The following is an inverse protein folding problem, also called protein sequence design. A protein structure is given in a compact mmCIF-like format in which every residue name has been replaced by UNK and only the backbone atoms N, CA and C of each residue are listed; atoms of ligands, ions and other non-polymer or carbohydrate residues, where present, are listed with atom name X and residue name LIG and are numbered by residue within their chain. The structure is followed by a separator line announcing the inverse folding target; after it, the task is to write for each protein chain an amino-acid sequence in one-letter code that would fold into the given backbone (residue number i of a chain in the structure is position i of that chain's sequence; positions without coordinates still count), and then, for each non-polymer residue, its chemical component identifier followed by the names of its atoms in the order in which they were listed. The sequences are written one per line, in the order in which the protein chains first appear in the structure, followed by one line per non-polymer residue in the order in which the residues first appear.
data_IF_738339914849
#
_entry.id   IF_738339914849
#
_cell.length_a   1.000
_cell.length_b   1.000
_cell.length_c   1.000
_cell.angle_alpha   90.00
_cell.angle_beta   90.00
_cell.angle_gamma   90.00
#
_symmetry.space_group_name_H-M   'P 1'
#
loop_
_entity.id
_entity.type
_entity.pdbx_description
1 polymer ?
#
# COMPACT_ATOMS: atom_id res chain seq x y z
N UNK A 1 12.07 -0.02 21.87
CA UNK A 1 12.99 -0.97 20.27
C UNK A 1 12.34 -0.40 19.57
N UNK A 2 12.72 0.89 18.37
CA UNK A 2 12.52 0.58 17.51
C UNK A 2 12.53 0.13 16.51
N UNK A 3 11.96 -0.56 15.14
CA UNK A 3 12.27 -1.01 14.54
C UNK A 3 11.91 -3.00 14.51
N UNK A 4 11.89 -3.40 15.73
CA UNK A 4 11.81 -4.85 15.97
C UNK A 4 10.77 -5.41 14.85
N UNK A 5 9.58 -5.09 14.17
CA UNK A 5 9.32 -5.97 13.20
C UNK A 5 10.01 -6.08 11.80
N UNK A 6 10.81 -5.70 11.69
CA UNK A 6 12.05 -6.21 10.48
C UNK A 6 13.21 -6.75 11.10
N UNK A 7 13.44 -7.03 12.18
CA UNK A 7 14.28 -7.79 12.93
C UNK A 7 15.11 -9.24 11.88
N UNK A 8 16.08 -9.23 11.54
CA UNK A 8 16.37 -10.65 10.58
C UNK A 8 16.46 -10.52 9.14
N UNK A 9 15.06 -9.53 8.69
CA UNK A 9 14.62 -9.07 7.38
C UNK A 9 16.01 -8.76 6.72
N UNK A 10 16.37 -7.66 7.37
CA UNK A 10 17.15 -6.49 6.98
C UNK A 10 18.51 -6.04 8.20
N UNK A 11 19.61 -5.43 7.82
CA UNK A 11 20.26 -4.96 8.17
C UNK A 11 19.59 -3.70 9.66
N UNK A 12 20.30 -3.33 10.46
CA UNK A 12 19.59 -2.19 11.23
C UNK A 12 19.59 -1.00 10.48
N UNK A 13 21.32 -0.54 10.10
CA UNK A 13 21.05 0.55 9.02
C UNK A 13 20.14 1.02 8.07
N UNK A 14 19.46 -0.39 7.06
CA UNK A 14 18.62 -0.49 6.15
C UNK A 14 17.16 -0.03 6.88
N UNK A 15 16.91 -0.42 7.77
CA UNK A 15 16.02 -0.30 8.49
C UNK A 15 15.32 1.30 9.13
N UNK A 16 16.91 1.79 9.50
CA UNK A 16 16.64 2.88 9.72
C UNK A 16 16.29 3.93 9.08
N UNK A 17 17.13 3.74 7.66
CA UNK A 17 16.69 4.48 6.11
C UNK A 17 15.27 4.21 6.25
N UNK A 18 14.36 3.86 6.59
CA UNK A 18 13.18 3.95 6.25
C UNK A 18 12.62 5.51 6.47
N UNK A 19 12.91 6.04 8.01
CA UNK A 19 12.28 7.42 8.49
C UNK A 19 13.00 8.51 6.82
N UNK A 20 13.71 8.06 6.22
CA UNK A 20 13.55 9.40 5.19
C UNK A 20 12.53 8.98 4.08
N UNK A 21 11.82 7.97 3.88
CA UNK A 21 10.74 8.02 2.86
C UNK A 21 9.38 8.76 3.16
N UNK A 22 8.91 8.86 2.68
CA UNK A 22 7.42 9.15 2.18
C UNK A 22 7.03 8.37 1.12
N UNK A 23 5.02 7.78 2.19
CA UNK A 23 4.57 6.78 1.26
C UNK A 23 3.22 7.82 1.12
N UNK A 24 2.36 7.19 0.23
CA UNK A 24 0.72 7.84 -0.05
C UNK A 24 0.42 6.23 -0.09
N UNK A 25 -0.99 6.31 1.05
CA UNK A 25 -1.48 5.36 0.95
C UNK A 25 -3.12 5.29 1.15
N UNK A 26 -4.18 4.61 0.03
CA UNK A 26 -5.50 5.12 0.07
C UNK A 26 -6.08 3.89 0.09
N UNK A 27 -6.85 4.20 0.85
CA UNK A 27 -7.92 3.29 1.47
C UNK A 27 -7.08 1.67 2.10
N UNK A 28 -6.58 1.87 2.78
CA UNK A 28 -5.51 0.60 3.38
C UNK A 28 -5.09 0.85 4.74
N UNK A 29 -6.20 1.17 5.83
CA UNK A 29 -6.02 1.08 7.03
C UNK A 29 -4.92 0.14 8.00
N UNK A 30 -5.40 -0.95 7.46
CA UNK A 30 -3.78 -1.89 8.00
C UNK A 30 -2.71 -1.31 7.50
N UNK A 31 -2.48 -1.40 6.00
CA UNK A 31 -1.18 -1.28 5.87
C UNK A 31 -0.74 -0.16 6.23
N UNK A 32 -1.57 0.94 5.95
CA UNK A 32 -0.74 2.06 6.98
C UNK A 32 -0.35 1.73 8.39
N UNK A 33 -0.93 0.70 9.42
CA UNK A 33 -0.72 0.72 10.49
C UNK A 33 0.63 0.35 10.83
N UNK A 34 1.06 -1.25 9.78
CA UNK A 34 2.08 -1.62 9.33
C UNK A 34 3.41 -0.95 9.03
N UNK A 35 3.05 0.07 8.22
CA UNK A 35 4.15 0.63 7.89
C UNK A 35 4.71 2.04 8.89
N UNK A 36 3.32 2.07 9.64
CA UNK A 36 3.59 3.40 10.43
C UNK A 36 4.64 2.72 11.98
N UNK A 37 4.13 1.56 11.95
CA UNK A 37 4.84 1.02 13.21
C UNK A 37 6.22 0.30 13.12
N UNK A 38 6.54 0.10 11.58
CA UNK A 38 7.51 -0.40 10.94
C UNK A 38 8.82 0.90 10.59
N UNK A 39 8.39 1.86 10.96
CA UNK A 39 9.05 3.57 11.41
C UNK A 39 9.06 4.02 9.85
N UNK A 40 8.70 4.27 8.85
CA UNK A 40 8.27 4.90 7.68
C UNK A 40 8.60 6.12 8.14
N UNK A 41 9.01 7.09 7.83
CA UNK A 41 8.85 8.71 8.57
C UNK A 41 7.52 9.47 8.22
N UNK A 42 6.91 9.25 7.06
CA UNK A 42 5.84 10.19 6.63
C UNK A 42 5.06 9.19 5.75
N UNK A 43 3.98 8.91 6.38
CA UNK A 43 2.66 8.38 5.62
C UNK A 43 1.31 9.49 5.00
N UNK A 44 1.36 9.76 3.67
CA UNK A 44 -0.11 10.32 3.48
C UNK A 44 -0.91 9.60 2.89
N UNK A 45 -1.91 9.60 4.58
CA UNK A 45 -3.05 8.48 4.04
C UNK A 45 -4.40 9.11 3.77
N UNK A 46 -4.45 8.78 2.35
CA UNK A 46 -5.44 9.47 1.74
C UNK A 46 -7.15 8.23 2.13
N UNK A 47 -8.10 8.38 3.27
CA UNK A 47 -9.08 7.93 3.85
C UNK A 47 -10.42 8.21 2.85
N UNK A 48 -11.40 7.52 2.69
CA UNK A 48 -12.42 7.69 2.33
C UNK A 48 -13.59 7.16 2.95
N UNK A 49 -14.88 7.10 2.33
CA UNK A 49 -15.69 7.08 3.57
C UNK A 49 -15.85 5.46 3.66
N UNK A 50 -16.31 4.66 5.29
CA UNK A 50 -16.14 3.30 5.02
C UNK A 50 -16.98 2.77 5.03
N UNK A 51 -17.23 1.97 4.88
CA UNK A 51 -18.21 0.69 4.40
C UNK A 51 -18.31 -0.73 5.53
N UNK A 52 -19.95 -1.34 6.01
CA UNK A 52 -19.87 -2.11 6.39
C UNK A 52 -18.68 -3.72 6.24
N UNK A 53 -18.70 -3.30 4.81
CA UNK A 53 -17.63 -4.37 4.31
C UNK A 53 -16.29 -4.02 4.57
N UNK A 54 -15.56 -3.30 4.40
CA UNK A 54 -14.32 -2.41 4.58
C UNK A 54 -14.28 -2.60 6.14
N UNK A 55 -15.19 -2.79 6.97
CA UNK A 55 -15.07 -2.65 8.96
C UNK A 55 -14.85 -4.30 8.83
N UNK A 56 -15.58 -5.53 8.17
CA UNK A 56 -15.36 -6.67 7.92
C UNK A 56 -14.35 -7.08 7.21
N UNK A 57 -13.20 -6.44 6.58
CA UNK A 57 -12.38 -7.13 5.65
C UNK A 57 -10.68 -6.80 6.65
N UNK A 58 -10.92 -5.02 7.17
CA UNK A 58 -9.97 -4.63 7.65
C UNK A 58 -9.97 -4.93 9.28
N UNK A 59 -9.27 -5.58 9.57
CA UNK A 59 -9.33 -5.61 11.20
C UNK A 59 -8.91 -4.23 12.29
N UNK A 60 -8.78 -3.33 11.63
CA UNK A 60 -7.83 -2.12 11.96
C UNK A 60 -9.58 -0.94 12.14
N UNK A 61 -10.08 -1.26 10.99
CA UNK A 61 -11.31 -0.78 11.34
C UNK A 61 -12.11 -1.09 12.53
N UNK A 62 -12.82 -0.39 13.43
CA UNK A 62 -13.83 -1.02 14.30
C UNK A 62 -15.06 -0.96 13.51
N UNK A 63 -16.33 -2.18 13.66
CA UNK A 63 -17.78 -1.95 12.83
C UNK A 63 -18.23 -0.46 13.47
N UNK A 64 -18.02 0.06 14.66
CA UNK A 64 -18.95 1.18 14.83
C UNK A 64 -18.36 3.03 13.92
N UNK A 65 -16.96 2.31 13.35
CA UNK A 65 -17.10 3.39 12.43
C UNK A 65 -17.02 3.19 10.86
N UNK A 66 -17.77 1.97 10.86
CA UNK A 66 -18.74 2.06 9.49
C UNK A 66 -19.46 3.09 9.30
N UNK A 67 -19.65 3.60 8.18
CA UNK A 67 -20.66 4.75 7.62
C UNK A 67 -20.02 5.99 8.07
N UNK A 68 -18.65 6.30 8.78
CA UNK A 68 -18.06 7.03 8.78
C UNK A 68 -17.31 7.49 7.78
N UNK A 69 -15.78 8.90 7.40
CA UNK A 69 -14.95 9.11 6.81
C UNK A 69 -13.98 8.65 7.43
N UNK A 70 -13.06 7.74 6.71
CA UNK A 70 -11.54 7.00 7.55
C UNK A 70 -10.67 8.37 7.63
N UNK A 71 -10.86 8.91 9.00
CA UNK A 71 -9.75 10.05 9.40
C UNK A 71 -8.80 9.01 10.31
N UNK A 72 -7.44 9.66 10.15
CA UNK A 72 -6.56 8.78 11.25
C UNK A 72 -5.80 9.81 11.45
N UNK A 73 -5.50 9.45 13.48
CA UNK A 73 -4.54 10.67 14.02
C UNK A 73 -3.78 9.92 14.43
N UNK A 74 -2.70 10.59 14.41
CA UNK A 74 -0.28 10.28 14.93
C UNK A 74 -0.90 9.19 16.42
N UNK A 75 -0.51 8.49 16.65
CA UNK A 75 -0.80 7.61 17.35
C UNK A 75 0.77 7.57 18.51
N UNK A 76 1.46 7.84 17.69
CA UNK A 76 3.17 8.51 17.90
C UNK A 76 3.77 9.07 17.72
N UNK A 77 4.97 9.76 18.21
CA UNK A 77 5.80 10.91 17.89
C UNK A 77 6.83 10.62 16.92
N UNK A 78 6.77 9.59 16.56
CA UNK A 78 8.47 8.47 16.02
C UNK A 78 8.06 9.16 14.41
N UNK A 79 6.68 8.90 13.64
CA UNK A 79 6.29 9.09 12.42
C UNK A 79 5.36 10.33 12.26
N UNK A 80 5.72 10.74 10.73
CA UNK A 80 4.82 11.91 10.50
C UNK A 80 3.48 11.32 9.38
N UNK A 81 1.73 11.46 10.25
CA UNK A 81 0.94 10.77 9.63
C UNK A 81 0.05 12.02 9.01
N UNK A 82 -0.05 11.88 7.62
CA UNK A 82 -1.00 13.53 7.25
C UNK A 82 -2.16 12.49 6.41
N UNK A 83 -3.32 12.88 7.46
CA UNK A 83 -4.57 12.16 7.26
C UNK A 83 -5.37 13.47 6.16
N UNK A 84 -5.56 12.66 4.68
CA UNK A 84 -6.52 13.79 4.22
C UNK A 84 -8.07 13.00 3.45
N UNK A 85 -9.13 13.17 3.64
CA UNK A 85 -10.16 12.67 3.11
C UNK A 85 -9.75 12.68 1.81
N UNK A 86 -10.79 11.54 0.80
CA UNK A 86 -10.60 11.85 -0.41
C UNK A 86 -11.32 12.68 -0.97
N UNK A 87 -10.11 13.42 -1.86
CA UNK A 87 -10.78 14.65 -2.80
C UNK A 87 -12.21 13.91 -4.02
N UNK A 88 -12.67 14.71 -4.42
CA UNK A 88 -13.39 14.79 -5.97
C UNK A 88 -12.68 15.24 -6.90
N UNK A 89 -11.38 16.22 -6.64
CA UNK A 89 -11.21 17.01 -7.42
C UNK A 89 -9.61 16.24 -7.67
N UNK A 90 -9.22 15.72 -8.95
CA UNK A 90 -8.27 14.99 -9.56
C UNK A 90 -6.87 15.90 -9.25
N UNK A 91 -7.22 17.31 -9.29
CA UNK A 91 -5.78 18.21 -8.95
C UNK A 91 -5.56 18.09 -7.69
N UNK A 92 -6.31 18.53 -6.51
CA UNK A 92 -6.28 17.78 -5.43
C UNK A 92 -5.65 16.57 -5.01
N UNK A 93 -6.38 15.63 -5.54
CA UNK A 93 -5.68 14.22 -5.22
C UNK A 93 -4.35 14.20 -5.47
N UNK A 94 -4.06 14.41 -6.84
CA UNK A 94 -2.49 14.54 -7.34
C UNK A 94 -1.77 15.51 -6.61
N UNK A 95 -2.02 16.77 -5.87
CA UNK A 95 -1.42 17.85 -4.71
C UNK A 95 -0.90 16.86 -3.85
N UNK A 96 -2.43 16.47 -2.77
CA UNK A 96 -2.14 15.89 -1.89
C UNK A 96 -0.96 14.35 -1.87
N UNK A 97 -1.21 14.24 -2.98
CA UNK A 97 -0.20 13.24 -3.44
C UNK A 97 1.75 13.58 -3.41
N UNK A 98 1.37 14.72 -3.96
CA UNK A 98 3.33 15.35 -4.30
C UNK A 98 4.12 15.10 -3.34
N UNK A 99 5.24 14.83 -3.96
CA UNK A 99 6.38 14.11 -3.14
C UNK A 99 6.35 13.04 -1.94
N UNK A 100 5.49 12.18 -2.42
CA UNK A 100 6.09 11.02 -1.37
C UNK A 100 6.42 9.86 -3.00
N UNK A 101 7.46 8.88 -2.08
CA UNK A 101 8.26 7.94 -2.88
C UNK A 101 7.53 6.45 -3.58
N UNK A 102 6.12 6.31 -3.15
CA UNK A 102 5.41 5.48 -3.57
C UNK A 102 3.91 5.92 -3.52
N UNK A 103 3.31 4.96 -3.98
CA UNK A 103 1.67 5.08 -3.65
C UNK A 103 0.91 3.71 -3.96
N UNK A 104 0.29 3.78 -2.95
CA UNK A 104 0.07 2.34 -2.79
C UNK A 104 -2.08 2.07 -2.56
N UNK A 105 -2.63 1.88 -3.59
CA UNK A 105 -3.99 1.72 -3.49
C UNK A 105 -4.83 0.98 -3.12
N UNK A 106 -5.74 0.73 -2.57
CA UNK A 106 -6.90 -0.44 -2.26
C UNK A 106 -8.33 0.16 -2.81
N UNK A 107 -8.06 1.60 -2.51
CA UNK A 107 -9.38 2.64 -2.74
C UNK A 107 -8.80 3.53 -4.05
N UNK A 108 -9.50 3.44 -5.20
CA UNK A 108 -9.85 4.38 -6.44
C UNK A 108 -8.25 4.14 -7.12
N UNK A 109 -7.87 2.75 -7.12
CA UNK A 109 -6.70 2.33 -7.83
C UNK A 109 -6.63 2.85 -9.64
N UNK A 110 -6.94 3.01 -10.54
CA UNK A 110 -7.14 3.73 -11.62
C UNK A 110 -6.53 5.04 -11.47
N UNK A 111 -7.32 5.82 -10.51
CA UNK A 111 -7.06 6.70 -10.16
C UNK A 111 -5.55 7.28 -9.74
N UNK A 112 -5.25 6.41 -8.54
CA UNK A 112 -4.15 6.46 -7.84
C UNK A 112 -3.14 5.67 -8.85
N UNK A 113 -2.89 5.07 -10.39
CA UNK A 113 -2.17 4.61 -10.84
C UNK A 113 -2.10 5.67 -11.40
N UNK A 114 -2.98 6.30 -12.14
CA UNK A 114 -2.78 7.48 -13.16
C UNK A 114 -1.42 8.65 -12.40
N UNK A 115 -2.06 9.14 -11.10
CA UNK A 115 -1.45 10.14 -10.36
C UNK A 115 0.44 9.43 -9.82
N UNK A 116 0.23 7.82 -9.99
CA UNK A 116 1.62 7.51 -9.58
C UNK A 116 2.64 7.79 -11.17
N UNK A 117 1.75 7.59 -12.36
CA UNK A 117 2.23 7.56 -13.50
C UNK A 117 2.66 9.25 -13.79
N UNK A 118 2.27 10.19 -13.44
CA UNK A 118 2.40 11.49 -13.46
C UNK A 118 3.24 11.86 -12.74
N UNK A 119 3.29 11.33 -11.66
CA UNK A 119 4.62 11.84 -10.55
C UNK A 119 5.71 11.10 -10.54
N UNK A 120 5.69 9.88 -11.35
CA UNK A 120 7.04 9.52 -11.50
C UNK A 120 7.61 8.24 -10.65
N UNK A 121 6.34 8.05 -9.60
CA UNK A 121 6.61 7.39 -8.72
C UNK A 121 5.88 5.92 -8.83
N UNK A 122 6.57 4.61 -8.02
CA UNK A 122 6.36 3.23 -8.09
C UNK A 122 4.70 3.22 -7.51
N UNK A 123 4.43 2.12 -8.10
CA UNK A 123 2.76 1.86 -7.62
C UNK A 123 2.30 0.69 -7.13
N UNK A 124 1.71 0.45 -6.28
CA UNK A 124 1.07 -0.66 -5.88
C UNK A 124 -0.21 -0.73 -5.55
N UNK A 125 -1.03 -1.44 -6.54
CA UNK A 125 -2.54 -1.77 -6.38
C UNK A 125 -2.80 -2.41 -5.26
N UNK A 126 -3.62 -3.03 -5.32
CA UNK A 126 -4.50 -4.18 -4.25
C UNK A 126 -4.18 -5.23 -4.22
N UNK A 127 -2.58 -6.03 -5.13
CA UNK A 127 -2.40 -7.08 -4.97
C UNK A 127 -0.87 -6.88 -4.80
N UNK A 128 -0.05 -8.22 -4.76
CA UNK A 128 1.75 -8.20 -4.27
C UNK A 128 2.34 -7.42 -5.78
N UNK A 129 2.35 -6.32 -6.28
CA UNK A 129 3.38 -6.08 -7.70
C UNK A 129 3.73 -5.17 -7.68
N UNK A 130 4.66 -4.38 -7.83
CA UNK A 130 5.13 -3.07 -8.01
C UNK A 130 5.31 -2.84 -9.71
N UNK A 131 4.70 -1.42 -10.01
CA UNK A 131 4.69 -1.00 -11.45
C UNK A 131 5.52 0.25 -11.14
N UNK A 132 6.94 0.32 -11.62
CA UNK A 132 7.93 0.89 -11.73
C UNK A 132 7.92 2.18 -12.73
N UNK A 133 7.93 3.29 -12.60
CA UNK A 133 7.73 4.66 -13.60
C UNK A 133 8.21 4.34 -14.89
N UNK A 134 9.16 3.48 -14.99
CA UNK A 134 10.37 2.80 -16.36
C UNK A 134 9.95 2.06 -16.64
N UNK A 135 8.46 0.91 -16.14
CA UNK A 135 8.35 -0.10 -16.23
C UNK A 135 7.06 -0.70 -17.19
N UNK A 136 6.00 -1.36 -17.02
CA UNK A 136 5.37 -1.98 -17.81
C UNK A 136 4.10 -0.87 -16.91
N UNK A 137 3.42 -0.19 -17.97
CA UNK A 137 2.51 0.57 -17.35
C UNK A 137 0.94 -0.24 -16.59
N UNK A 138 0.30 0.14 -15.85
CA UNK A 138 -0.80 -0.33 -15.02
C UNK A 138 -1.85 -0.23 -15.56
N UNK A 139 -2.20 0.63 -16.85
CA UNK A 139 -3.01 0.63 -17.82
C UNK A 139 -2.62 -0.59 -18.98
N UNK A 140 -1.98 -0.86 -19.49
CA UNK A 140 -1.12 -1.35 -20.62
C UNK A 140 -1.67 -3.53 -19.99
N UNK A 141 -2.40 -3.38 -18.72
CA UNK A 141 -2.43 -4.93 -17.94
C UNK A 141 -3.58 -4.58 -18.00
N UNK A 142 -4.54 -6.48 -17.82
CA UNK A 142 -5.95 -6.18 -17.10
C UNK A 142 -5.44 -6.91 -16.00
N UNK A 143 -6.20 -5.89 -14.71
CA UNK A 143 -5.95 -5.99 -13.79
C UNK A 143 -7.35 -6.75 -13.12
N UNK A 144 -7.53 -7.49 -12.85
CA UNK A 144 -8.18 -8.92 -11.99
C UNK A 144 -8.33 -8.58 -10.62
N UNK A 145 -9.40 -7.49 -9.48
CA UNK A 145 -9.44 -7.17 -8.26
C UNK A 145 -9.51 -8.58 -7.30
N UNK A 146 -8.79 -8.92 -7.13
CA UNK A 146 -8.49 -9.88 -5.83
C UNK A 146 -10.46 -9.25 -4.92
N UNK A 147 -10.77 -11.07 -4.67
CA UNK A 147 -12.07 -10.93 -3.42
C UNK A 147 -11.13 -10.84 -2.52
N UNK A 148 -10.72 -10.02 -1.34
CA UNK A 148 -10.97 -10.70 0.28
C UNK A 148 -11.74 -10.70 1.17
N UNK A 149 -11.28 -11.88 1.52
CA UNK A 149 -11.46 -11.99 3.33
C UNK A 149 -10.55 -11.33 4.03
N UNK A 150 -11.17 -11.27 5.48
CA UNK A 150 -10.06 -10.55 6.41
C UNK A 150 -8.74 -11.44 6.49
N UNK A 151 -8.45 -12.31 6.47
CA UNK A 151 -7.45 -13.40 6.84
C UNK A 151 -6.50 -12.94 5.46
N UNK A 152 -6.79 -13.27 3.98
CA UNK A 152 -6.37 -12.66 2.88
C UNK A 152 -5.42 -11.65 2.87
N UNK A 153 -6.67 -10.57 2.93
CA UNK A 153 -6.23 -8.98 3.26
C UNK A 153 -5.00 -8.85 4.46
N UNK A 154 -5.60 -9.85 5.02
CA UNK A 154 -4.34 -9.01 6.03
C UNK A 154 -3.05 -9.45 5.71
N UNK A 155 -2.98 -10.68 5.12
CA UNK A 155 -1.28 -11.42 4.25
C UNK A 155 -1.03 -10.52 3.57
N UNK A 156 -2.03 -10.03 2.57
CA UNK A 156 -1.91 -8.92 1.68
C UNK A 156 -1.09 -7.82 1.86
N UNK A 157 -1.67 -7.07 2.85
CA UNK A 157 -0.84 -5.92 3.68
C UNK A 157 0.30 -6.01 4.23
N UNK A 158 0.69 -7.38 4.69
CA UNK A 158 1.82 -7.43 5.28
C UNK A 158 3.14 -7.86 4.17
N UNK A 159 2.31 -8.59 3.44
CA UNK A 159 3.42 -8.93 2.32
C UNK A 159 3.80 -7.53 1.47
N UNK A 160 2.69 -6.87 1.00
CA UNK A 160 2.99 -5.20 0.61
C UNK A 160 3.99 -3.95 1.79
N UNK A 161 3.57 -4.19 2.96
CA UNK A 161 4.51 -3.56 3.58
C UNK A 161 6.05 -4.11 3.59
N UNK A 162 6.28 -5.42 3.10
CA UNK A 162 7.40 -6.05 3.14
C UNK A 162 7.80 -6.15 1.90
N UNK A 163 7.16 -5.75 0.70
CA UNK A 163 7.61 -4.73 -0.29
C UNK A 163 7.89 -3.39 -0.54
N UNK A 164 7.57 -2.75 0.60
CA UNK A 164 8.09 -1.37 0.83
C UNK A 164 9.16 -1.58 1.02
N UNK A 165 9.60 -2.56 2.47
CA UNK A 165 11.04 -2.42 2.59
C UNK A 165 12.26 -2.59 1.83
N UNK A 166 11.63 -3.48 0.62
CA UNK A 166 12.43 -3.88 -0.77
C UNK A 166 12.67 -2.63 -1.43
N UNK A 167 11.16 -1.80 -1.61
CA UNK A 167 12.05 -0.74 -2.39
C UNK A 167 12.71 -0.55 -1.87
N UNK A 168 12.77 0.47 -0.38
CA UNK A 168 13.87 1.52 0.15
C UNK A 168 14.71 1.06 0.28
N UNK A 169 15.07 -0.24 0.96
CA UNK A 169 16.39 -0.55 1.29
C UNK A 169 17.31 -0.81 0.59
N UNK A 170 16.78 -1.75 -0.90
CA UNK A 170 17.26 -2.76 -1.62
C UNK A 170 18.04 -3.84 -0.97
N UNK A 171 17.28 -4.46 -0.26
CA UNK A 171 17.39 -5.80 0.39
C UNK A 171 17.29 -6.74 -0.32
N UNK A 172 16.17 -6.81 -1.06
CA UNK A 172 15.89 -7.58 -2.19
C UNK A 172 15.38 -7.16 -3.36
N UNK A 173 15.00 -7.20 -4.42
CA UNK A 173 14.47 -7.06 -5.43
C UNK A 173 12.72 -7.34 -5.16
N UNK A 174 11.64 -6.15 -4.96
CA UNK A 174 10.34 -6.10 -5.05
C UNK A 174 10.04 -6.96 -6.09
N UNK A 175 8.54 -7.69 -5.79
CA UNK A 175 8.00 -8.28 -7.35
C UNK A 175 7.45 -6.77 -7.94
N UNK A 176 7.88 -7.32 -9.05
CA UNK A 176 7.80 -6.74 -10.46
C UNK A 176 6.84 -6.23 -11.68
N UNK A 177 6.24 -5.70 -12.05
CA UNK A 177 4.63 -6.06 -13.25
C UNK A 177 5.85 -6.79 -13.96
N UNK A 178 5.58 -7.64 -15.12
CA UNK A 178 4.10 -8.19 -14.78
C UNK A 178 4.16 -9.50 -14.62
N UNK A 179 5.45 -9.51 -12.71
CA UNK A 179 4.56 -10.79 -12.56
C UNK A 179 3.72 -10.23 -11.51
N UNK A 180 3.36 -10.67 -10.68
CA UNK A 180 2.59 -10.59 -9.29
C UNK A 180 2.15 -11.75 -8.11
N UNK A 181 1.81 -11.53 -7.13
CA UNK A 181 1.38 -12.61 -6.08
C UNK A 181 -0.19 -12.17 -6.02
N UNK A 182 -0.72 -12.92 -5.64
CA UNK A 182 -2.10 -13.42 -4.80
C UNK A 182 -2.35 -13.84 -3.75
N UNK A 183 -2.54 -13.94 -2.73
CA UNK A 183 -3.13 -14.70 -1.60
C UNK A 183 -4.35 -15.40 -1.87
N UNK A 184 -3.76 -16.80 -1.66
CA UNK A 184 -4.63 -17.96 -2.37
C UNK A 184 -4.88 -19.09 -1.60
N UNK A 185 -5.60 -19.50 -0.33
CA UNK A 185 -5.51 -20.62 0.33
C UNK A 185 -5.35 -22.02 -0.43
N UNK A 186 -5.85 -22.01 -1.25
CA UNK A 186 -5.73 -23.48 -1.88
C UNK A 186 -4.25 -23.86 -2.23
N UNK A 187 -3.24 -22.83 -2.39
CA UNK A 187 -1.94 -22.70 -2.87
C UNK A 187 -0.72 -23.12 -1.98
N UNK A 188 -0.13 -23.94 -1.44
CA UNK A 188 0.93 -24.40 -0.70
C UNK A 188 1.88 -22.96 -0.12
N UNK A 189 1.73 -22.54 0.75
CA UNK A 189 2.20 -21.41 1.47
C UNK A 189 1.50 -19.96 0.78
N UNK A 190 0.04 -20.46 1.16
CA UNK A 190 -1.05 -19.16 0.83
C UNK A 190 -0.85 -18.32 -0.04
N UNK A 191 0.07 -18.53 -1.04
CA UNK A 191 0.46 -17.67 -1.96
C UNK A 191 0.48 -18.12 -3.26
N UNK A 192 -0.21 -17.64 -4.55
CA UNK A 192 -0.32 -17.92 -6.05
C UNK A 192 0.44 -16.81 -6.72
N UNK A 193 1.55 -17.25 -7.23
CA UNK A 193 2.52 -16.56 -8.26
C UNK A 193 1.46 -16.25 -9.81
N UNK A 194 0.77 -15.39 -9.98
CA UNK A 194 0.33 -14.77 -11.19
C UNK A 194 1.10 -13.88 -12.00
N UNK A 195 0.72 -13.81 -13.24
CA UNK A 195 1.32 -12.56 -14.25
C UNK A 195 0.13 -11.99 -15.06
N UNK A 196 0.42 -10.83 -15.04
CA UNK A 196 -0.65 -9.71 -15.48
C UNK A 196 -0.57 -9.37 -16.68
N UNK A 197 -1.48 -10.29 -17.48
CA UNK A 197 -1.87 -10.09 -19.17
C UNK A 197 -1.75 -8.77 -19.82
N UNK A 198 -1.37 -8.61 -20.88
CA UNK A 198 -1.99 -7.57 -21.37
C UNK A 198 -3.10 -7.05 -21.87
N UNK A 199 -3.53 -6.34 -22.04
CA UNK A 199 -4.77 -5.71 -22.57
C UNK A 199 -4.46 -5.55 -23.86
N UNK A 200 -5.48 -6.50 -24.50
CA UNK A 200 -5.52 -6.30 -26.55
C UNK A 200 -6.16 -4.77 -26.76
#
# INVERSE_FOLDING_TARGET
MKNIFWYGMASEKKIEYLEKFSVGIIGSRMLMELLWRSGVGCIRYIGDFLTPVDARIDSTVKPLEANDYDVVHPMSTDSCIISYPYPEDYTEFKRQLKGIDVIIAHKHVNRAARVAEELGVPFIPEIITTFLPDGVSFFDVRYDRPEHDPISYALTCSLQAGEIVRIFTGYQLPVIAPEAYVVDFDEPGYLKKIELKKKD
#
